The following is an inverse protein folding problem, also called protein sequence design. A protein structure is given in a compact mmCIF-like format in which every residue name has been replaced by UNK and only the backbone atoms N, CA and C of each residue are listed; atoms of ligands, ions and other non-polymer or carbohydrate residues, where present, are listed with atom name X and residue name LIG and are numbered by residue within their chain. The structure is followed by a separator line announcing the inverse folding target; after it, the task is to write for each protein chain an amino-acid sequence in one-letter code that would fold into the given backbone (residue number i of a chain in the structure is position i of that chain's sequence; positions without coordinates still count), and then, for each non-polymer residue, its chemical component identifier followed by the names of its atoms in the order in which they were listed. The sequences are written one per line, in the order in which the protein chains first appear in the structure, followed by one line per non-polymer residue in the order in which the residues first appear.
data_IF_071930077875
#
_entry.id   IF_071930077875
#
_cell.length_a   1.000
_cell.length_b   1.000
_cell.length_c   1.000
_cell.angle_alpha   90.00
_cell.angle_beta   90.00
_cell.angle_gamma   90.00
#
_symmetry.space_group_name_H-M   'P 1'
#
loop_
_entity.id
_entity.type
_entity.pdbx_description
1 polymer ?
#
# COMPACT_ATOMS: atom_id res chain seq x y z
N UNK A 1 23.49 -13.52 26.65
CA UNK A 1 21.94 -13.27 26.77
C UNK A 1 21.68 -12.34 25.21
N UNK A 2 21.63 -13.25 24.09
CA UNK A 2 21.61 -13.12 22.57
C UNK A 2 20.27 -11.61 22.27
N UNK A 3 20.62 -10.43 22.13
CA UNK A 3 19.52 -9.94 21.59
C UNK A 3 18.93 -10.57 20.31
N UNK A 4 17.92 -10.70 20.15
CA UNK A 4 16.74 -11.04 19.86
C UNK A 4 16.69 -10.46 18.76
N UNK A 5 17.57 -10.43 17.59
CA UNK A 5 17.44 -9.43 16.08
C UNK A 5 15.94 -9.92 16.00
N UNK A 6 14.97 -9.42 16.31
CA UNK A 6 13.44 -9.37 15.53
C UNK A 6 13.94 -9.29 14.29
N UNK A 7 13.07 -10.27 14.05
CA UNK A 7 13.06 -10.83 12.48
C UNK A 7 12.05 -9.81 11.59
N UNK A 8 12.77 -8.82 11.28
CA UNK A 8 12.17 -7.73 10.47
C UNK A 8 12.13 -8.76 9.09
N UNK A 9 11.16 -9.06 8.55
CA UNK A 9 11.02 -10.12 7.63
C UNK A 9 11.00 -8.85 6.35
N UNK A 10 11.90 -9.46 5.23
CA UNK A 10 11.59 -8.23 4.06
C UNK A 10 10.35 -7.99 3.84
N UNK A 11 9.63 -6.45 4.15
CA UNK A 11 8.77 -6.41 3.33
C UNK A 11 8.56 -6.91 1.60
N UNK A 12 8.36 -7.68 0.89
CA UNK A 12 8.29 -7.81 -0.46
C UNK A 12 7.31 -7.22 -1.51
N UNK A 13 7.81 -6.74 -2.66
CA UNK A 13 6.62 -6.03 -3.42
C UNK A 13 5.85 -7.27 -3.97
N UNK A 14 4.57 -7.46 -3.79
CA UNK A 14 4.20 -8.97 -4.82
C UNK A 14 3.64 -7.64 -5.73
N UNK A 15 3.16 -7.13 -6.23
CA UNK A 15 2.29 -6.20 -7.33
C UNK A 15 2.03 -5.30 -7.60
N UNK A 16 2.27 -4.06 -8.20
CA UNK A 16 1.20 -2.84 -8.14
C UNK A 16 0.02 -2.57 -9.27
N UNK A 17 -0.70 -1.89 -8.59
CA UNK A 17 -2.09 -1.73 -9.61
C UNK A 17 -1.95 0.06 -9.83
N UNK A 18 -2.40 0.33 -10.87
CA UNK A 18 -2.75 1.52 -11.32
C UNK A 18 -4.42 1.64 -11.69
N UNK A 19 -4.83 2.83 -9.96
CA UNK A 19 -6.36 2.66 -10.63
C UNK A 19 -7.11 3.79 -10.48
N UNK A 20 -8.27 4.12 -11.09
CA UNK A 20 -8.70 5.60 -11.10
C UNK A 20 -10.09 5.86 -10.20
N UNK A 21 -10.13 4.99 -9.60
CA UNK A 21 -11.47 4.97 -8.92
C UNK A 21 -11.09 4.29 -7.65
N UNK A 22 -11.57 5.45 -6.51
CA UNK A 22 -11.50 5.00 -5.20
C UNK A 22 -12.16 4.08 -4.29
N UNK A 23 -13.03 3.64 -5.15
CA UNK A 23 -14.06 2.50 -4.97
C UNK A 23 -12.94 0.96 -5.38
N UNK A 24 -12.61 0.97 -6.44
CA UNK A 24 -11.49 -0.08 -6.56
C UNK A 24 -10.04 -0.12 -5.77
N UNK A 25 -9.35 0.78 -5.15
CA UNK A 25 -8.59 0.83 -4.61
C UNK A 25 -9.61 0.59 -2.54
N UNK A 26 -10.61 0.68 -2.52
CA UNK A 26 -10.95 0.30 -1.30
C UNK A 26 -11.11 -1.15 -1.41
N UNK A 27 -11.62 -1.82 -2.58
CA UNK A 27 -11.58 -3.07 -2.81
C UNK A 27 -10.20 -4.16 -2.79
N UNK A 28 -9.34 -3.27 -3.28
CA UNK A 28 -8.07 -3.77 -3.27
C UNK A 28 -7.33 -4.16 -1.62
N UNK A 29 -7.77 -2.83 -0.79
CA UNK A 29 -7.44 -2.96 0.52
C UNK A 29 -8.54 -4.29 1.38
N UNK A 30 -9.63 -3.94 1.03
CA UNK A 30 -10.39 -5.07 1.56
C UNK A 30 -10.08 -6.65 1.05
N UNK A 31 -9.55 -7.04 0.20
CA UNK A 31 -9.09 -8.30 -0.31
C UNK A 31 -7.35 -8.64 0.37
N UNK A 32 -6.45 -7.59 0.31
CA UNK A 32 -5.46 -7.68 1.08
C UNK A 32 -5.64 -7.70 2.52
N UNK A 33 -6.11 -7.53 3.10
CA UNK A 33 -6.71 -7.20 4.25
C UNK A 33 -6.86 -9.23 4.81
N UNK A 34 -7.78 -9.48 3.95
CA UNK A 34 -8.50 -10.73 4.01
C UNK A 34 -7.29 -11.76 3.79
N UNK A 35 -6.27 -11.14 2.83
CA UNK A 35 -5.26 -12.44 2.43
C UNK A 35 -4.46 -11.78 3.38
N UNK A 36 -4.10 -11.35 4.44
CA UNK A 36 -3.34 -10.89 5.20
C UNK A 36 -1.62 -10.44 5.26
N UNK A 37 -2.27 -9.37 4.05
CA UNK A 37 -0.91 -8.66 2.93
C UNK A 37 -0.90 -7.08 3.03
N UNK A 38 0.03 -6.70 3.72
CA UNK A 38 0.33 -5.21 3.25
C UNK A 38 0.11 -4.77 2.41
N UNK A 39 -0.54 -3.47 2.55
CA UNK A 39 -0.40 -2.29 1.55
C UNK A 39 -0.07 -1.02 1.51
N UNK A 40 0.58 -0.69 0.46
CA UNK A 40 1.17 0.81 -0.04
C UNK A 40 0.06 1.31 -0.97
N UNK A 41 -0.43 2.80 -0.52
CA UNK A 41 -1.29 3.18 -1.35
C UNK A 41 -0.90 5.07 -1.10
N UNK A 42 -0.76 5.23 -2.92
CA UNK A 42 -0.34 6.88 -3.31
C UNK A 42 -1.53 7.29 -4.55
N UNK A 43 -2.02 8.65 -4.09
CA UNK A 43 -1.86 9.11 -5.54
C UNK A 43 -1.62 10.24 -5.95
N UNK A 44 -1.96 10.72 -6.70
CA UNK A 44 -1.24 11.68 -7.56
C UNK A 44 -2.49 12.45 -8.71
N UNK A 45 -2.42 13.15 -9.28
CA UNK A 45 -2.73 14.08 -10.02
C UNK A 45 -2.15 14.58 -11.33
N UNK A 46 -2.93 13.55 -12.39
CA UNK A 46 -2.47 13.43 -14.02
C UNK A 46 -3.57 14.42 -14.47
N UNK A 47 -2.49 15.40 -15.86
CA UNK A 47 -3.88 16.33 -16.66
C UNK A 47 -4.38 15.68 -17.19
N UNK A 48 -5.32 15.69 -17.89
CA UNK A 48 -6.70 14.91 -18.87
C UNK A 48 -5.92 15.33 -20.26
N UNK A 49 -5.80 14.11 -20.83
CA UNK A 49 -5.28 14.03 -22.32
C UNK A 49 -5.79 15.35 -22.96
N UNK A 50 -7.33 15.47 -22.90
CA UNK A 50 -8.05 16.62 -23.93
C UNK A 50 -8.57 17.35 -22.83
N UNK A 51 -8.10 17.86 -22.09
CA UNK A 51 -8.47 19.48 -21.19
C UNK A 51 -7.65 20.30 -20.40
N UNK A 52 -8.18 21.03 -19.72
CA UNK A 52 -7.14 21.40 -18.49
C UNK A 52 -7.84 21.02 -17.26
N UNK A 53 -7.97 19.80 -17.04
CA UNK A 53 -8.84 18.95 -15.96
C UNK A 53 -7.71 18.28 -15.36
N UNK A 54 -7.59 17.89 -14.04
CA UNK A 54 -6.86 16.78 -13.46
C UNK A 54 -7.94 16.15 -13.04
N UNK A 55 -7.09 14.54 -13.43
CA UNK A 55 -8.17 13.69 -12.87
C UNK A 55 -7.15 12.68 -11.38
N UNK A 56 -7.42 12.42 -10.81
CA UNK A 56 -6.85 11.55 -9.21
C UNK A 56 -6.44 10.51 -9.97
N UNK A 57 -5.60 9.64 -9.65
CA UNK A 57 -5.09 8.26 -9.96
C UNK A 57 -4.41 8.00 -8.60
N UNK A 58 -4.60 6.36 -8.91
CA UNK A 58 -3.93 5.74 -7.72
C UNK A 58 -2.76 4.30 -7.71
N UNK A 59 -2.07 4.28 -7.23
CA UNK A 59 -0.82 3.56 -7.12
C UNK A 59 -1.23 2.68 -6.19
N UNK A 60 -1.83 1.45 -6.26
CA UNK A 60 -1.46 0.49 -4.93
C UNK A 60 -0.84 -0.49 -5.10
N UNK A 61 0.37 -0.74 -4.39
CA UNK A 61 1.25 -1.49 -4.31
C UNK A 61 1.29 -2.97 -2.80
N UNK A 62 0.99 -4.12 -3.67
CA UNK A 62 0.90 -5.46 -2.59
C UNK A 62 1.92 -5.91 -2.13
N UNK A 63 2.18 -6.22 -0.58
CA UNK A 63 3.47 -6.57 0.05
C UNK A 63 3.17 -7.43 0.62
N UNK A 64 4.16 -8.60 1.17
CA UNK A 64 4.47 -9.76 1.72
C UNK A 64 3.78 -9.23 2.89
N UNK A 65 3.95 -8.30 3.75
CA UNK A 65 3.28 -7.83 5.27
C UNK A 65 3.12 -6.34 4.97
N UNK A 66 2.94 -6.49 6.56
CA UNK A 66 2.51 -4.64 6.77
C UNK A 66 3.63 -3.68 6.56
N UNK A 67 4.03 -2.19 5.72
CA UNK A 67 5.18 -2.04 5.64
C UNK A 67 5.36 -0.72 6.65
N UNK A 68 4.56 -0.71 7.64
CA UNK A 68 4.31 -0.07 8.86
C UNK A 68 4.68 -1.40 10.08
N UNK A 69 5.99 -1.11 10.70
CA UNK A 69 6.62 -2.14 11.33
C UNK A 69 5.60 -1.39 13.23
N UNK A 70 5.02 -2.37 13.61
CA UNK A 70 4.73 -2.55 15.02
C UNK A 70 5.55 -1.61 15.75
N UNK A 71 5.40 -0.64 15.58
CA UNK A 71 6.00 0.65 16.99
C UNK A 71 5.31 0.22 18.18
N UNK A 72 6.51 -0.33 18.89
CA UNK A 72 6.42 -1.16 20.22
C UNK A 72 5.71 0.40 21.34
N UNK A 73 4.62 -0.01 21.96
CA UNK A 73 4.36 1.00 22.32
C UNK A 73 5.05 1.81 23.85
N UNK A 74 5.20 3.02 23.63
CA UNK A 74 6.08 4.02 24.62
C UNK A 74 5.95 3.63 25.64
N UNK A 75 6.27 3.00 26.54
CA UNK A 75 6.20 2.99 28.13
C UNK A 75 6.21 4.04 29.05
#
# INVERSE_FOLDING_TARGET
MTDLDETTLPTDLIATHYLTSIDEVTEHLRAANQLGLGVRVRSYLEAEEEGEGLVEHWEVELLTSSPVSEEEPAE
#
